data_IF_565652161137
#
_entry.id   IF_565652161137
#
_cell.length_a   1.000
_cell.length_b   1.000
_cell.length_c   1.000
_cell.angle_alpha   90.00
_cell.angle_beta   90.00
_cell.angle_gamma   90.00
#
_symmetry.space_group_name_H-M   'P 1'
#
loop_
_entity.id
_entity.type
_entity.pdbx_description
1 polymer ?
#
# COMPACT_ATOMS: atom_id res chain seq x y z
N UNK A 1 16.20 10.46 26.53
CA UNK A 1 17.69 11.03 26.33
C UNK A 1 18.16 10.67 25.05
N UNK A 2 19.19 11.91 24.42
CA UNK A 2 19.08 11.36 23.03
C UNK A 2 20.64 10.10 22.71
N UNK A 3 21.59 10.10 24.19
CA UNK A 3 22.04 8.86 23.94
C UNK A 3 21.36 7.75 24.00
N UNK A 4 20.45 7.28 24.01
CA UNK A 4 19.58 6.00 23.83
C UNK A 4 19.14 5.74 22.45
N UNK A 5 19.24 6.59 21.56
CA UNK A 5 19.10 6.44 20.03
C UNK A 5 20.12 5.61 19.60
N UNK A 6 19.76 4.49 18.62
CA UNK A 6 20.57 3.61 17.94
C UNK A 6 19.85 3.49 16.65
N UNK A 7 20.33 3.40 14.92
CA UNK A 7 20.69 3.31 14.29
C UNK A 7 20.39 1.89 13.91
N UNK A 8 18.99 1.70 13.55
CA UNK A 8 18.27 0.33 13.22
C UNK A 8 18.32 -0.15 11.46
N UNK A 9 18.55 0.61 10.96
CA UNK A 9 18.98 0.58 9.64
C UNK A 9 18.52 2.12 8.38
N UNK A 10 18.34 1.76 7.15
CA UNK A 10 18.54 2.78 6.25
C UNK A 10 16.73 2.90 5.92
N UNK A 11 16.39 4.00 5.70
CA UNK A 11 15.32 4.08 4.90
C UNK A 11 15.41 3.94 3.38
N UNK A 12 16.60 3.89 2.91
CA UNK A 12 16.89 3.89 1.33
C UNK A 12 17.19 2.49 1.29
N UNK A 13 16.32 2.33 -0.09
CA UNK A 13 15.91 1.06 -0.33
C UNK A 13 17.33 0.25 -0.79
N UNK A 14 17.78 -1.13 -0.52
CA UNK A 14 18.92 -1.69 -1.15
C UNK A 14 18.70 -1.69 -2.90
N UNK A 15 17.31 -1.90 -3.28
CA UNK A 15 17.68 -2.38 -4.37
C UNK A 15 15.80 -1.56 -4.46
N UNK A 16 15.88 -0.91 -5.99
CA UNK A 16 14.43 -0.49 -6.02
C UNK A 16 14.42 -0.58 -7.93
N UNK A 17 13.48 -0.39 -8.29
CA UNK A 17 13.21 -0.24 -9.89
C UNK A 17 11.91 -1.21 -10.56
N UNK A 18 11.65 -1.25 -11.47
CA UNK A 18 10.77 -1.13 -12.41
C UNK A 18 10.30 -2.26 -13.36
N UNK A 19 9.72 -3.10 -13.64
CA UNK A 19 9.72 -4.41 -14.69
C UNK A 19 8.45 -3.84 -15.08
N UNK A 20 8.18 -3.26 -17.00
CA UNK A 20 7.21 -3.19 -17.70
C UNK A 20 7.10 -4.58 -18.92
N UNK A 21 5.59 -4.91 -19.05
CA UNK A 21 5.27 -5.95 -20.10
C UNK A 21 4.59 -5.30 -20.93
N UNK A 22 4.37 -5.33 -22.31
CA UNK A 22 3.57 -5.20 -23.50
C UNK A 22 3.42 -6.16 -23.97
N UNK A 23 2.00 -6.58 -24.23
CA UNK A 23 1.55 -8.19 -25.21
C UNK A 23 0.58 -7.25 -25.96
N UNK A 24 0.39 -8.29 -27.43
CA UNK A 24 -0.30 -7.58 -28.23
C UNK A 24 -0.50 -8.91 -29.24
N UNK A 25 -1.95 -8.96 -28.91
CA UNK A 25 -2.44 -10.30 -29.59
C UNK A 25 -3.74 -9.72 -30.33
N UNK A 26 -4.01 -10.41 -31.73
CA UNK A 26 -4.76 -9.77 -32.41
C UNK A 26 -5.20 -8.36 -32.56
N UNK A 27 -6.28 -8.34 -31.58
CA UNK A 27 -6.60 -6.73 -31.33
C UNK A 27 -6.89 -6.08 -29.82
N UNK A 28 -6.45 -7.55 -29.01
CA UNK A 28 -6.49 -7.22 -27.35
C UNK A 28 -4.86 -6.72 -27.20
N UNK A 29 -4.96 -5.69 -26.85
CA UNK A 29 -3.41 -5.22 -25.84
C UNK A 29 -3.35 -5.34 -24.54
N UNK A 30 -2.32 -5.94 -23.57
CA UNK A 30 -2.08 -5.81 -22.36
C UNK A 30 -0.81 -4.88 -22.22
N UNK A 31 -0.92 -4.38 -21.24
CA UNK A 31 0.20 -3.84 -20.92
C UNK A 31 0.28 -3.71 -18.86
N UNK A 32 1.24 -3.64 -18.41
CA UNK A 32 1.43 -4.23 -17.28
C UNK A 32 2.70 -3.31 -16.90
N UNK A 33 2.68 -2.88 -15.35
CA UNK A 33 4.04 -2.60 -14.64
C UNK A 33 3.85 -2.96 -13.66
N UNK A 34 5.30 -3.34 -12.73
CA UNK A 34 5.51 -3.56 -11.49
C UNK A 34 6.49 -3.02 -10.82
N UNK A 35 6.28 -2.48 -9.84
CA UNK A 35 7.15 -1.59 -9.09
C UNK A 35 7.88 -2.63 -7.86
N UNK A 36 9.09 -2.68 -7.87
CA UNK A 36 9.81 -3.27 -6.54
C UNK A 36 10.86 -2.60 -5.35
N UNK A 37 10.65 -2.66 -4.10
CA UNK A 37 11.83 -2.01 -3.41
C UNK A 37 11.88 -3.37 -2.18
N UNK A 38 13.49 -3.27 -2.31
CA UNK A 38 14.16 -4.48 -1.79
C UNK A 38 14.78 -3.81 -0.56
N UNK A 39 14.88 -4.25 0.74
CA UNK A 39 15.82 -4.17 1.70
C UNK A 39 15.26 -2.46 2.20
N UNK A 40 14.29 -1.72 2.33
CA UNK A 40 14.29 -0.73 2.94
C UNK A 40 13.81 -0.79 4.43
N UNK A 41 14.02 -0.34 5.52
CA UNK A 41 13.60 -0.06 6.65
C UNK A 41 12.75 1.15 6.86
N UNK A 42 11.55 0.75 7.21
CA UNK A 42 10.57 1.49 7.19
C UNK A 42 9.67 1.74 9.02
N UNK A 43 9.48 2.73 9.40
CA UNK A 43 8.73 3.07 10.45
C UNK A 43 6.92 3.01 10.56
N UNK A 44 6.63 1.90 11.17
CA UNK A 44 5.03 1.70 10.95
C UNK A 44 4.36 2.70 12.14
N UNK A 45 4.21 3.94 11.57
CA UNK A 45 3.79 4.76 12.08
C UNK A 45 2.00 4.74 12.76
N UNK A 46 1.38 3.62 11.55
CA UNK A 46 -0.11 3.12 12.08
C UNK A 46 -0.49 2.67 12.82
N UNK A 47 0.44 1.65 12.58
CA UNK A 47 0.82 0.40 13.70
C UNK A 47 1.15 1.32 15.00
N UNK A 48 1.89 1.96 15.14
CA UNK A 48 2.66 2.53 16.56
C UNK A 48 0.86 3.68 17.01
N UNK A 49 0.49 4.13 16.35
CA UNK A 49 -0.53 5.20 16.45
C UNK A 49 -1.92 3.53 16.66
N UNK A 50 -1.99 2.73 16.70
CA UNK A 50 -3.27 2.24 16.31
C UNK A 50 -2.97 1.53 18.17
N UNK A 51 -2.10 0.87 18.64
CA UNK A 51 -1.92 -0.14 19.73
C UNK A 51 -0.56 0.82 20.76
N UNK A 52 0.21 1.47 20.54
CA UNK A 52 0.77 2.19 21.60
C UNK A 52 -0.05 3.76 21.99
N UNK A 53 -0.01 4.52 20.77
CA UNK A 53 -0.31 6.05 21.61
C UNK A 53 -2.12 5.72 21.10
N UNK A 54 -2.79 5.11 21.70
CA UNK A 54 -4.22 4.92 21.76
C UNK A 54 -5.09 6.13 22.23
N UNK A 55 -5.69 7.03 21.26
CA UNK A 55 -6.87 7.84 22.21
C UNK A 55 -7.74 6.89 22.29
N UNK A 56 -8.30 7.00 23.66
CA UNK A 56 -9.62 6.04 24.35
C UNK A 56 -10.76 6.90 23.85
N UNK A 57 -10.88 7.68 23.23
CA UNK A 57 -12.02 8.37 23.15
C UNK A 57 -12.50 8.15 21.97
N UNK A 58 -11.61 7.44 21.15
CA UNK A 58 -12.24 6.99 19.83
C UNK A 58 -11.94 5.68 19.46
N UNK A 59 -12.43 4.96 18.17
CA UNK A 59 -12.41 3.78 18.28
C UNK A 59 -10.80 3.09 18.20
N UNK A 60 -10.72 2.26 19.35
CA UNK A 60 -9.60 1.20 19.29
C UNK A 60 -9.75 0.13 19.17
N UNK A 61 -8.18 0.12 18.46
CA UNK A 61 -7.88 -1.04 17.92
C UNK A 61 -8.20 -2.31 18.77
N UNK A 62 -8.46 -3.54 18.49
CA UNK A 62 -8.80 -4.77 19.65
C UNK A 62 -7.42 -4.91 20.16
N UNK A 63 -6.35 -5.11 19.50
CA UNK A 63 -4.74 -5.48 19.72
C UNK A 63 -4.25 -4.42 20.92
N UNK A 64 -4.88 -3.27 21.15
CA UNK A 64 -4.43 -2.05 21.87
C UNK A 64 -5.05 -2.59 23.32
N UNK A 65 -6.30 -3.50 23.12
CA UNK A 65 -7.21 -3.89 24.27
C UNK A 65 -6.86 -5.35 24.61
N UNK A 66 -6.59 -6.19 24.21
CA UNK A 66 -6.31 -7.90 24.57
C UNK A 66 -4.64 -7.89 24.48
N UNK A 67 -3.85 -6.86 23.49
CA UNK A 67 -2.21 -7.10 23.97
C UNK A 67 -1.56 -6.07 24.87
N UNK A 68 -2.19 -5.73 25.41
CA UNK A 68 -1.62 -4.67 26.64
C UNK A 68 -1.87 -5.32 28.13
N UNK A 69 -0.61 -5.10 28.77
CA UNK A 69 -0.05 -4.74 29.86
C UNK A 69 -1.47 -4.46 30.95
N UNK A 70 -1.84 -5.29 31.85
CA UNK A 70 -2.76 -4.83 32.66
C UNK A 70 -1.95 -4.97 34.49
N UNK A 71 -1.91 -6.05 34.46
CA UNK A 71 -1.14 -6.83 35.61
C UNK A 71 0.14 -7.20 35.65
N UNK A 72 0.95 -7.16 37.09
CA UNK A 72 2.42 -8.05 37.04
C UNK A 72 2.19 -9.33 37.07
N UNK A 73 3.03 -9.80 36.13
CA UNK A 73 3.50 -10.90 35.54
C UNK A 73 2.93 -11.25 33.83
N UNK A 74 2.44 -10.27 33.43
CA UNK A 74 1.42 -10.16 31.94
C UNK A 74 2.84 -10.16 31.15
N UNK A 75 2.93 -11.02 30.46
CA UNK A 75 3.99 -10.77 28.99
C UNK A 75 3.05 -10.46 28.14
N UNK A 76 3.33 -9.43 27.21
CA UNK A 76 2.38 -8.54 26.31
C UNK A 76 3.23 -7.74 25.69
N UNK A 77 2.89 -7.67 24.38
CA UNK A 77 3.20 -6.70 23.36
C UNK A 77 3.34 -4.95 23.52
N UNK A 78 2.25 -4.82 24.46
CA UNK A 78 1.99 -3.23 24.48
C UNK A 78 1.90 -2.84 26.01
N UNK A 79 2.15 -1.43 26.48
CA UNK A 79 2.93 -1.22 27.50
C UNK A 79 1.06 -0.73 27.96
N UNK A 80 0.68 -0.31 29.60
CA UNK A 80 -0.22 -0.36 30.21
C UNK A 80 -0.84 1.29 29.60
N UNK A 81 -2.04 1.11 29.41
CA UNK A 81 -2.89 2.41 28.66
C UNK A 81 -3.01 2.80 29.70
N UNK A 82 -2.49 4.42 29.48
CA UNK A 82 -3.08 5.74 30.74
C UNK A 82 -4.15 6.76 30.31
N UNK A 83 -5.07 7.34 30.74
CA UNK A 83 -5.50 7.80 30.30
C UNK A 83 -5.00 9.85 30.40
N UNK A 84 -4.23 9.85 30.66
CA UNK A 84 -3.44 10.87 30.79
C UNK A 84 -1.82 10.73 30.84
N UNK A 85 -1.49 10.02 29.21
CA UNK A 85 -0.06 9.90 28.74
C UNK A 85 0.60 11.31 28.38
N UNK A 86 1.34 11.82 29.40
CA UNK A 86 2.20 13.12 29.02
C UNK A 86 3.48 12.75 27.90
N UNK A 87 3.96 11.70 28.05
CA UNK A 87 4.92 11.35 27.29
C UNK A 87 4.63 10.20 25.95
N UNK A 88 3.98 10.95 24.98
CA UNK A 88 3.80 9.74 23.58
C UNK A 88 5.45 9.12 23.83
N UNK A 89 5.24 7.51 24.03
CA UNK A 89 6.31 7.29 23.07
C UNK A 89 6.27 7.48 21.52
N UNK A 90 7.65 8.04 21.22
CA UNK A 90 8.05 8.40 20.08
C UNK A 90 9.13 7.45 19.33
N UNK A 91 8.55 6.91 18.37
CA UNK A 91 9.62 6.70 17.54
C UNK A 91 10.46 5.41 18.48
N UNK A 92 10.07 4.45 18.63
CA UNK A 92 10.46 3.22 19.04
C UNK A 92 11.09 2.04 18.09
N UNK A 93 11.98 1.77 18.56
CA UNK A 93 12.33 0.42 17.53
C UNK A 93 11.27 -0.53 17.50
N UNK A 94 10.55 -0.45 18.16
CA UNK A 94 9.36 -1.94 18.21
C UNK A 94 8.59 -1.77 16.64
N UNK A 95 8.70 -0.79 15.98
CA UNK A 95 7.87 -0.37 14.99
C UNK A 95 8.34 0.07 13.67
N UNK A 96 9.81 -0.32 13.99
CA UNK A 96 10.78 -0.59 12.54
C UNK A 96 11.08 -2.00 11.60
N UNK A 97 10.38 -2.02 10.92
CA UNK A 97 9.87 -3.50 10.15
C UNK A 97 11.23 -2.79 8.87
N UNK A 98 11.54 -4.92 8.51
CA UNK A 98 12.25 -4.19 6.97
C UNK A 98 11.41 -4.31 5.99
N UNK A 99 11.14 -3.88 5.19
CA UNK A 99 10.29 -3.75 3.88
C UNK A 99 10.79 -4.46 2.59
N UNK A 100 9.92 -5.27 2.19
CA UNK A 100 10.39 -6.05 0.54
C UNK A 100 9.04 -5.77 0.02
N UNK A 101 8.82 -5.69 -1.05
CA UNK A 101 7.47 -5.02 -1.60
C UNK A 101 7.81 -5.14 -3.36
N UNK A 102 6.49 -5.74 -3.71
CA UNK A 102 6.22 -6.11 -4.95
C UNK A 102 4.52 -5.36 -5.33
N UNK A 103 4.82 -4.21 -6.20
CA UNK A 103 3.50 -3.79 -6.44
C UNK A 103 3.21 -3.84 -7.88
N UNK A 104 1.95 -4.14 -8.37
CA UNK A 104 1.46 -4.01 -9.82
C UNK A 104 0.91 -2.49 -9.63
N UNK A 105 1.49 -1.65 -10.15
CA UNK A 105 1.12 0.14 -10.07
C UNK A 105 0.03 -0.17 -11.18
N UNK A 106 -0.01 -0.22 -12.28
CA UNK A 106 -0.77 -0.51 -13.43
C UNK A 106 -0.77 -1.52 -14.12
N UNK A 107 -2.41 -1.72 -14.60
CA UNK A 107 -2.65 -2.91 -15.61
C UNK A 107 -3.41 -2.26 -16.32
N UNK A 108 -3.26 -2.24 -17.74
CA UNK A 108 -4.32 -1.69 -19.20
C UNK A 108 -4.16 -3.09 -19.81
N UNK A 109 -5.72 -3.01 -19.86
CA UNK A 109 -6.34 -3.61 -21.23
C UNK A 109 -6.73 -2.76 -22.11
N UNK A 110 -6.39 -3.07 -23.82
CA UNK A 110 -7.62 -2.28 -24.78
C UNK A 110 -7.85 -3.55 -25.80
N UNK A 111 -8.78 -3.32 -26.23
CA UNK A 111 -9.53 -4.15 -27.59
C UNK A 111 -9.69 -3.09 -28.66
N UNK A 112 -9.00 -3.17 -29.62
CA UNK A 112 -9.48 -2.65 -31.06
C UNK A 112 -10.74 -3.37 -31.50
N UNK A 113 -11.91 -2.71 -31.68
CA UNK A 113 -13.07 -3.44 -33.00
C UNK A 113 -12.64 -4.18 -33.87
N UNK A 114 -13.19 -4.80 -34.45
CA UNK A 114 -13.17 -5.05 -35.44
C UNK A 114 -13.52 -3.99 -36.79
N UNK A 115 -13.05 -4.31 -38.21
CA UNK A 115 -12.82 -2.56 -38.83
C UNK A 115 -14.51 -2.93 -39.72
N UNK A 116 -14.90 -4.29 -39.79
CA UNK A 116 -16.30 -4.35 -40.14
C UNK A 116 -17.77 -4.30 -39.53
N UNK A 117 -17.02 -3.57 -38.45
CA UNK A 117 -18.54 -3.05 -36.84
C UNK A 117 -18.26 -1.37 -36.88
N UNK A 118 -16.74 -1.08 -36.68
CA UNK A 118 -16.61 -0.18 -36.81
C UNK A 118 -17.03 1.48 -38.03
N UNK A 119 -16.91 0.76 -39.44
CA UNK A 119 -17.42 0.80 -40.71
C UNK A 119 -18.52 1.28 -40.44
N UNK A 120 -19.44 0.68 -39.92
CA UNK A 120 -20.98 0.66 -39.79
C UNK A 120 -21.15 2.05 -38.82
N UNK A 121 -20.42 2.17 -38.15
CA UNK A 121 -20.75 3.32 -37.53
C UNK A 121 -19.65 4.99 -38.09
N UNK A 122 -19.19 4.76 -38.79
CA UNK A 122 -18.93 5.95 -39.73
C UNK A 122 -17.41 5.84 -38.80
N UNK A 123 -16.95 5.33 -38.41
CA UNK A 123 -15.54 5.40 -37.84
C UNK A 123 -14.18 4.94 -38.56
N UNK A 124 -12.91 5.45 -38.80
CA UNK A 124 -12.15 4.67 -39.02
C UNK A 124 -11.62 3.56 -37.93
N UNK A 125 -11.71 4.18 -36.73
CA UNK A 125 -11.28 2.59 -35.56
C UNK A 125 -11.60 3.26 -34.46
N UNK A 126 -12.27 2.16 -33.52
CA UNK A 126 -12.59 2.20 -32.06
C UNK A 126 -11.98 1.32 -31.65
N UNK A 127 -11.30 1.97 -30.25
CA UNK A 127 -10.96 1.36 -29.25
C UNK A 127 -11.25 1.34 -27.96
N UNK A 128 -11.76 0.50 -27.12
CA UNK A 128 -12.27 0.39 -25.83
C UNK A 128 -11.03 -0.45 -25.10
N UNK A 129 -10.86 0.74 -23.63
CA UNK A 129 -10.13 0.02 -22.91
C UNK A 129 -10.36 0.26 -21.40
N UNK A 130 -9.63 -0.34 -20.45
CA UNK A 130 -9.90 -0.56 -19.04
C UNK A 130 -8.45 -0.22 -18.62
N UNK A 131 -8.28 0.45 -17.21
CA UNK A 131 -7.15 0.90 -16.90
C UNK A 131 -7.69 0.70 -15.40
N UNK A 132 -6.41 -0.16 -14.48
CA UNK A 132 -6.79 -0.67 -13.17
C UNK A 132 -5.32 -0.01 -12.54
N UNK A 133 -5.38 0.77 -11.43
CA UNK A 133 -4.17 1.49 -10.45
C UNK A 133 -3.97 0.66 -9.36
N UNK A 134 -3.28 0.58 -8.45
CA UNK A 134 -2.40 0.15 -7.34
C UNK A 134 -3.05 -1.41 -6.81
N UNK A 135 -3.75 -2.31 -8.25
CA UNK A 135 -4.69 -3.61 -7.91
C UNK A 135 -3.82 -4.59 -6.66
N UNK A 136 -2.61 -4.87 -6.87
CA UNK A 136 -1.57 -6.23 -5.85
C UNK A 136 -0.82 -5.45 -5.41
N UNK A 137 -0.21 -5.64 -4.33
CA UNK A 137 0.82 -5.46 -3.10
C UNK A 137 1.28 -6.96 -2.75
N UNK A 138 2.13 -7.06 -2.86
CA UNK A 138 2.77 -8.19 -1.87
C UNK A 138 3.78 -7.17 -0.95
N UNK A 139 3.95 -7.51 0.42
CA UNK A 139 4.83 -6.68 1.03
C UNK A 139 4.84 -7.55 2.31
N UNK A 140 6.27 -7.63 2.97
CA UNK A 140 6.63 -8.03 4.29
C UNK A 140 6.23 -7.61 5.16
N UNK A 141 5.81 -6.55 5.00
CA UNK A 141 5.23 -5.50 6.33
C UNK A 141 3.81 -5.26 5.95
N UNK A 142 3.04 -5.97 6.61
CA UNK A 142 1.54 -5.68 6.83
C UNK A 142 1.20 -4.41 7.00
N UNK A 143 0.80 -3.89 5.49
CA UNK A 143 0.39 -2.04 5.47
C UNK A 143 -1.48 -2.30 6.06
N UNK A 144 -1.59 -1.55 7.64
CA UNK A 144 -2.83 -1.10 7.91
C UNK A 144 -3.24 0.39 7.47
N UNK A 145 -4.26 0.05 7.01
CA UNK A 145 -5.55 1.42 6.93
C UNK A 145 -5.23 2.75 7.53
N UNK A 146 -4.45 3.44 7.24
CA UNK A 146 -4.69 4.86 8.15
C UNK A 146 -5.78 4.74 9.08
N UNK A 147 -5.95 5.99 9.76
CA UNK A 147 -6.73 6.43 10.03
C UNK A 147 -7.68 7.46 9.42
N UNK A 148 -7.15 8.45 8.74
CA UNK A 148 -7.27 9.77 7.42
C UNK A 148 -7.51 9.32 5.81
N UNK A 149 -7.22 8.12 5.78
CA UNK A 149 -6.97 8.00 4.63
C UNK A 149 -7.30 6.05 4.07
N UNK A 150 -7.91 5.65 3.63
CA UNK A 150 -8.18 4.25 3.35
C UNK A 150 -7.24 3.91 1.76
N UNK A 151 -6.46 2.92 1.24
CA UNK A 151 -5.91 2.61 0.10
C UNK A 151 -7.41 2.59 -0.87
N UNK A 152 -7.12 3.22 -1.78
CA UNK A 152 -7.96 3.12 -3.00
C UNK A 152 -7.51 2.63 -4.20
N UNK A 153 -8.03 2.08 -4.75
CA UNK A 153 -8.07 1.30 -6.14
C UNK A 153 -8.66 1.98 -7.00
N UNK A 154 -8.04 2.15 -8.20
CA UNK A 154 -8.31 3.11 -9.54
C UNK A 154 -8.84 2.64 -10.60
N UNK A 155 -9.81 2.70 -11.03
CA UNK A 155 -10.60 2.09 -12.23
C UNK A 155 -10.85 3.45 -13.18
N UNK A 156 -10.36 3.01 -14.44
CA UNK A 156 -10.52 4.01 -15.57
C UNK A 156 -10.94 3.25 -16.73
N UNK A 157 -12.17 3.98 -17.78
CA UNK A 157 -12.59 3.05 -18.61
C UNK A 157 -12.39 4.25 -19.66
N UNK A 158 -11.74 4.16 -21.32
CA UNK A 158 -11.20 4.33 -22.43
C UNK A 158 -12.42 4.48 -23.32
N UNK A 159 -12.63 4.88 -24.19
CA UNK A 159 -13.06 4.75 -25.51
C UNK A 159 -12.24 5.82 -26.43
N UNK A 160 -11.60 5.39 -27.50
CA UNK A 160 -10.95 6.00 -28.35
C UNK A 160 -11.53 5.77 -29.83
N UNK A 161 -12.35 6.61 -30.22
CA UNK A 161 -13.07 6.73 -31.80
C UNK A 161 -11.32 7.55 -32.09
N UNK A 162 -11.32 7.47 -33.75
CA UNK A 162 -11.22 8.27 -35.04
C UNK A 162 -11.85 8.01 -36.21
N UNK A 163 -12.05 9.47 -36.53
CA UNK A 163 -12.69 9.44 -37.75
C UNK A 163 -11.89 9.43 -38.90
#
# INVERSE_FOLDING_TARGET
HVEDKVSLGDKTPKLEGSISTALAWKNLSLSMAFEYTLGRYIYNATRAAKVENINIYRNVDVRAFTQRWTKPGDVVAYPRGRLYQRNKVVHSSRFVEKRNELHLSSLNISYNLPVNWVKKLGLKRLAIGVGFSDIFRLSTVKFERGTSYPYMHSYNFMISPTF
#
